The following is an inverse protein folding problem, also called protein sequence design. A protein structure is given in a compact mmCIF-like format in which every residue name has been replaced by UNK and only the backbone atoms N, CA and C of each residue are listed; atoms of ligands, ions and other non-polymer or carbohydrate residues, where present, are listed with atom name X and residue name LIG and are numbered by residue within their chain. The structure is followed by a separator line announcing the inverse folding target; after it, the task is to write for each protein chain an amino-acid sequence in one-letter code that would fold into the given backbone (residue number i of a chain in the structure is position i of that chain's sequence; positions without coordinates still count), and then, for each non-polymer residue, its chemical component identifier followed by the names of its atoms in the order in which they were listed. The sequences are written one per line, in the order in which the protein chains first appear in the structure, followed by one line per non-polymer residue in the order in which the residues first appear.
data_IF_828782958751
#
_entry.id   IF_828782958751
#
_cell.length_a   1.000
_cell.length_b   1.000
_cell.length_c   1.000
_cell.angle_alpha   90.00
_cell.angle_beta   90.00
_cell.angle_gamma   90.00
#
_symmetry.space_group_name_H-M   'P 1'
#
loop_
_entity.id
_entity.type
_entity.pdbx_description
1 polymer ?
#
# COMPACT_ATOMS: atom_id res chain seq x y z
N UNK A 1 7.57 -22.66 12.95
CA UNK A 1 6.86 -21.77 12.06
C UNK A 1 7.63 -20.91 11.57
N UNK A 2 8.40 -19.93 10.56
CA UNK A 2 8.65 -19.18 10.52
C UNK A 2 7.89 -18.07 9.83
N UNK A 3 7.56 -17.16 10.61
CA UNK A 3 6.71 -15.90 10.09
C UNK A 3 7.03 -15.17 9.43
N UNK A 4 6.14 -15.55 8.52
CA UNK A 4 6.34 -14.34 7.14
C UNK A 4 7.06 -12.83 7.31
N UNK A 5 7.89 -12.20 6.71
CA UNK A 5 8.50 -11.03 6.89
C UNK A 5 7.34 -10.43 6.84
N UNK A 6 6.87 -8.99 7.90
CA UNK A 6 6.04 -8.23 8.22
C UNK A 6 6.46 -6.84 8.16
N UNK A 7 5.90 -5.92 7.40
CA UNK A 7 5.83 -4.70 7.70
C UNK A 7 4.59 -4.30 8.87
N UNK A 8 5.28 -3.17 9.52
CA UNK A 8 4.45 -2.60 11.13
C UNK A 8 3.83 -1.56 10.93
N UNK A 9 2.58 -0.56 10.81
CA UNK A 9 2.91 0.53 10.89
C UNK A 9 1.64 0.55 12.58
N UNK A 10 2.61 1.35 13.41
CA UNK A 10 2.11 1.43 14.53
C UNK A 10 1.47 2.84 14.70
N UNK A 11 0.01 2.79 14.93
CA UNK A 11 -0.76 4.36 14.78
C UNK A 11 -1.17 4.68 16.17
N UNK A 12 -1.51 5.96 15.68
CA UNK A 12 -1.26 6.97 17.21
C UNK A 12 -1.83 6.23 18.64
N UNK A 13 -3.34 5.68 18.12
CA UNK A 13 -3.63 4.67 18.88
C UNK A 13 -2.81 3.34 19.88
N UNK A 14 -1.50 3.42 19.67
CA UNK A 14 -0.66 1.97 19.67
C UNK A 14 -1.29 1.18 19.22
N UNK A 15 -2.23 0.96 18.05
CA UNK A 15 -2.66 -0.33 17.52
C UNK A 15 -1.64 -0.51 15.97
N UNK A 16 -1.54 -1.88 15.97
CA UNK A 16 -0.51 -2.25 14.66
C UNK A 16 -0.89 -2.54 13.38
N UNK A 17 -1.08 -2.15 12.59
CA UNK A 17 -1.25 -2.68 11.40
C UNK A 17 -0.07 -3.76 10.76
N UNK A 18 -0.34 -4.82 10.59
CA UNK A 18 0.69 -5.73 9.85
C UNK A 18 -0.22 -5.92 8.47
N UNK A 19 1.56 -5.69 7.64
CA UNK A 19 1.29 -6.12 5.78
C UNK A 19 2.43 -6.85 5.54
N UNK A 20 1.82 -8.26 5.24
CA UNK A 20 3.36 -9.07 4.58
C UNK A 20 3.50 -8.61 3.39
N UNK A 21 5.08 -9.02 3.78
CA UNK A 21 6.08 -8.20 2.55
C UNK A 21 6.02 -9.25 1.21
N UNK A 22 5.65 -8.97 0.52
CA UNK A 22 5.25 -9.42 -1.11
C UNK A 22 6.36 -9.21 -1.93
N UNK A 23 7.38 -8.41 -1.95
CA UNK A 23 8.43 -7.86 -2.65
C UNK A 23 8.87 -8.57 -3.30
N UNK A 24 9.25 -10.20 -2.68
CA UNK A 24 9.51 -11.00 -3.86
C UNK A 24 8.72 -11.93 -4.50
N UNK A 25 7.34 -11.81 -4.42
CA UNK A 25 6.66 -12.11 -5.40
C UNK A 25 6.44 -10.85 -6.26
N UNK A 26 6.37 -10.08 -6.33
CA UNK A 26 5.71 -8.77 -7.22
C UNK A 26 7.44 -8.32 -7.60
N UNK A 27 8.21 -8.34 -7.08
CA UNK A 27 10.02 -7.67 -7.96
C UNK A 27 10.13 -6.60 -7.42
N UNK A 28 10.53 -6.16 -8.46
CA UNK A 28 11.18 -4.64 -8.35
C UNK A 28 10.24 -4.25 -9.74
N UNK A 29 9.11 -4.28 -9.70
CA UNK A 29 7.75 -3.42 -10.74
C UNK A 29 7.51 -2.29 -9.82
N UNK A 30 6.93 -1.41 -10.92
CA UNK A 30 7.00 0.23 -10.73
C UNK A 30 5.94 0.48 -11.41
N UNK A 31 4.93 1.08 -10.64
CA UNK A 31 3.62 1.83 -11.21
C UNK A 31 3.74 3.16 -11.37
N UNK A 32 3.33 3.48 -11.85
CA UNK A 32 3.36 5.21 -12.27
C UNK A 32 2.62 5.61 -10.96
N UNK A 33 3.01 6.93 -10.23
CA UNK A 33 2.91 7.77 -9.44
C UNK A 33 1.61 8.79 -9.85
N UNK A 34 1.56 8.93 -11.49
CA UNK A 34 -0.03 9.76 -11.86
C UNK A 34 -0.93 9.07 -11.64
N UNK A 35 -0.99 8.16 -11.92
CA UNK A 35 -2.66 7.05 -11.31
C UNK A 35 -2.71 7.49 -9.87
N UNK A 36 -2.57 8.02 -8.91
CA UNK A 36 -2.60 8.44 -7.82
C UNK A 36 -3.95 9.78 -8.02
N UNK A 37 -3.39 10.63 -9.36
CA UNK A 37 -4.25 11.55 -9.38
C UNK A 37 -5.34 11.69 -9.61
N UNK A 38 -6.04 10.69 -10.37
CA UNK A 38 -7.94 10.40 -9.86
C UNK A 38 -8.07 10.65 -8.18
N UNK A 39 -7.81 9.70 -7.68
CA UNK A 39 -7.95 9.60 -6.29
C UNK A 39 -7.94 10.92 -5.89
N UNK A 40 -6.64 11.89 -5.91
CA UNK A 40 -5.98 12.86 -4.96
C UNK A 40 -7.15 14.14 -5.66
N UNK A 41 -7.76 14.31 -7.47
CA UNK A 41 -8.55 14.98 -7.23
C UNK A 41 -10.52 14.61 -7.33
N UNK A 42 -10.33 13.58 -6.33
CA UNK A 42 -11.42 12.96 -5.83
C UNK A 42 -11.57 13.32 -4.58
N UNK A 43 -10.75 13.82 -3.59
CA UNK A 43 -10.45 14.25 -2.31
C UNK A 43 -10.83 12.87 -1.21
N UNK A 44 -10.40 11.78 -1.98
CA UNK A 44 -10.51 10.24 -1.26
C UNK A 44 -9.04 10.10 -0.86
N UNK A 45 -8.55 10.73 0.03
CA UNK A 45 -7.63 10.55 0.64
C UNK A 45 -7.91 10.36 2.32
N UNK A 46 -6.81 10.12 3.10
CA UNK A 46 -7.31 10.08 4.74
C UNK A 46 -5.43 10.18 5.00
N UNK A 47 -5.38 11.11 5.80
CA UNK A 47 -4.37 11.40 6.69
C UNK A 47 -4.24 11.06 8.04
N UNK A 48 -2.84 10.13 8.78
CA UNK A 48 -2.79 9.71 10.23
C UNK A 48 -1.50 9.94 10.04
N UNK A 49 -1.41 9.87 11.51
CA UNK A 49 0.34 9.74 11.84
C UNK A 49 0.71 8.45 12.20
N UNK A 50 1.84 8.16 11.93
CA UNK A 50 2.14 6.37 12.14
C UNK A 50 3.49 6.34 12.01
N UNK A 51 4.18 5.19 12.76
CA UNK A 51 5.59 4.99 12.88
C UNK A 51 5.14 3.58 12.02
N UNK A 52 6.30 3.65 10.98
CA UNK A 52 6.58 2.35 9.96
C UNK A 52 8.03 1.30 10.03
N UNK A 53 7.74 0.27 10.12
CA UNK A 53 8.68 -0.62 10.46
C UNK A 53 8.70 -1.72 9.35
N UNK A 54 9.93 -1.67 8.70
CA UNK A 54 10.12 -2.76 7.70
C UNK A 54 10.03 -4.03 8.25
N UNK A 55 10.24 -5.09 7.30
CA UNK A 55 10.09 -6.44 7.76
C UNK A 55 11.47 -7.23 8.19
N UNK A 56 11.99 -5.93 8.84
CA UNK A 56 13.72 -6.66 9.53
C UNK A 56 13.70 -5.79 10.65
N UNK A 57 12.52 -5.29 11.23
CA UNK A 57 12.33 -4.15 12.31
C UNK A 57 12.42 -2.84 12.17
N UNK A 58 13.38 -2.52 11.21
CA UNK A 58 13.88 -1.43 10.56
C UNK A 58 12.94 -0.34 10.89
N UNK A 59 13.40 0.87 11.19
CA UNK A 59 12.79 2.30 11.18
C UNK A 59 12.51 2.72 9.68
N UNK A 60 11.52 2.81 9.50
CA UNK A 60 10.94 3.63 8.43
C UNK A 60 10.38 4.74 8.09
N UNK A 61 10.59 5.83 7.29
CA UNK A 61 9.77 7.18 7.06
C UNK A 61 8.72 6.73 6.36
N UNK A 62 7.48 7.03 6.62
CA UNK A 62 6.16 6.96 6.41
C UNK A 62 6.20 8.01 5.60
N UNK A 63 6.41 9.33 5.75
CA UNK A 63 5.75 10.03 4.56
C UNK A 63 6.61 9.23 3.15
N UNK A 64 7.29 8.44 3.32
CA UNK A 64 7.74 7.64 1.86
C UNK A 64 6.80 6.54 1.46
N UNK A 65 5.53 6.82 2.10
CA UNK A 65 5.21 5.44 2.16
C UNK A 65 3.52 5.93 1.63
N UNK A 66 2.34 4.91 1.55
CA UNK A 66 0.94 5.34 1.70
C UNK A 66 0.34 3.82 1.50
N UNK A 67 -0.63 3.79 2.34
CA UNK A 67 -1.61 2.59 2.03
C UNK A 67 -2.87 2.78 0.74
N UNK A 68 -3.29 1.54 0.23
CA UNK A 68 -4.04 1.44 -0.94
C UNK A 68 -5.00 1.02 -0.45
N UNK A 69 -6.29 1.16 -0.52
CA UNK A 69 -7.26 0.76 0.31
C UNK A 69 -8.24 0.34 -1.01
N UNK A 70 -8.99 -0.60 -1.28
CA UNK A 70 -9.55 -1.17 -2.27
C UNK A 70 -10.40 -2.20 -1.64
N UNK A 71 -11.19 -1.85 -1.80
CA UNK A 71 -12.35 -3.61 -2.35
C UNK A 71 -12.09 -4.82 -3.07
N UNK A 72 -12.00 -5.72 -2.52
CA UNK A 72 -12.40 -6.57 -3.72
C UNK A 72 -13.77 -7.44 -3.57
N UNK A 73 -14.10 -9.04 -4.48
CA UNK A 73 -15.34 -9.15 -4.47
C UNK A 73 -15.75 -9.81 -2.73
N UNK A 74 -14.43 -10.10 -2.02
CA UNK A 74 -14.57 -11.03 -1.20
C UNK A 74 -14.58 -9.90 -0.07
N UNK A 75 -13.57 -9.10 0.04
CA UNK A 75 -13.03 -8.43 1.61
C UNK A 75 -12.26 -6.78 1.18
N UNK A 76 -12.35 -6.17 1.58
CA UNK A 76 -11.37 -5.24 1.83
C UNK A 76 -9.92 -5.17 1.66
N UNK A 77 -9.33 -4.81 1.17
CA UNK A 77 -7.49 -5.03 1.03
C UNK A 77 -7.05 -4.18 1.36
N UNK A 78 -5.97 -3.66 1.80
CA UNK A 78 -5.21 -2.68 2.18
C UNK A 78 -3.53 -3.02 1.91
N UNK A 79 -2.94 -2.60 0.41
CA UNK A 79 -1.30 -2.50 0.14
C UNK A 79 -0.15 -1.22 0.21
N UNK A 80 0.29 -1.85 0.54
CA UNK A 80 1.30 -0.99 1.40
C UNK A 80 2.56 -0.76 0.37
N UNK A 81 2.72 0.67 0.32
CA UNK A 81 3.61 1.25 -0.97
C UNK A 81 4.56 1.91 -0.73
N UNK A 82 5.45 1.77 -1.28
CA UNK A 82 6.73 2.71 -1.63
C UNK A 82 6.34 3.81 -2.64
N UNK A 83 6.04 5.32 -2.20
CA UNK A 83 6.11 6.34 -3.16
C UNK A 83 7.87 6.92 -3.74
N UNK A 84 7.85 7.96 -4.72
CA UNK A 84 8.88 8.83 -4.30
C UNK A 84 9.93 7.68 -5.29
N UNK A 85 9.71 6.31 -5.76
CA UNK A 85 11.15 5.43 -6.12
C UNK A 85 10.74 5.76 -7.68
N UNK A 86 11.47 6.85 -7.96
CA UNK A 86 11.70 6.89 -9.90
C UNK A 86 10.39 7.88 -9.81
N UNK A 87 9.98 8.71 -9.49
CA UNK A 87 8.39 9.42 -9.47
C UNK A 87 7.33 7.97 -9.85
N UNK A 88 7.61 7.19 -9.22
CA UNK A 88 6.81 5.53 -9.24
C UNK A 88 6.61 5.16 -7.92
N UNK A 89 5.90 4.48 -8.33
CA UNK A 89 5.10 3.43 -6.25
C UNK A 89 5.98 2.04 -6.71
N UNK A 90 6.00 1.67 -5.71
CA UNK A 90 6.76 0.22 -5.55
C UNK A 90 5.78 -0.34 -4.55
N UNK A 91 4.88 -1.78 -5.06
CA UNK A 91 4.48 -2.36 -4.14
C UNK A 91 4.91 -3.02 -2.65
N UNK A 92 4.51 -3.03 -1.74
CA UNK A 92 5.70 -3.16 -0.70
C UNK A 92 4.90 -4.68 0.40
N UNK A 93 4.15 -4.05 0.23
CA UNK A 93 3.33 -5.48 1.37
C UNK A 93 1.93 -5.44 1.11
N UNK A 94 1.43 -6.38 2.03
CA UNK A 94 -0.50 -6.33 1.95
C UNK A 94 -0.88 -7.11 3.14
N UNK A 95 -2.34 -6.77 3.49
CA UNK A 95 -2.87 -7.32 4.76
C UNK A 95 -3.49 -8.78 4.18
N UNK A 96 -3.83 -8.61 2.71
CA UNK A 96 -4.20 -9.95 2.25
C UNK A 96 -3.79 -11.30 2.23
N UNK A 97 -3.93 -11.93 3.22
CA UNK A 97 -2.72 -13.56 2.52
C UNK A 97 -3.97 -14.38 1.08
N UNK A 98 -4.82 -14.13 0.50
CA UNK A 98 -4.98 -14.29 -0.91
C UNK A 98 -4.04 -13.63 -2.10
N UNK A 99 -3.99 -12.41 -1.27
CA UNK A 99 -3.15 -11.90 -2.26
C UNK A 99 -1.68 -12.31 -2.26
N UNK A 100 -1.50 -12.55 -1.19
CA UNK A 100 0.24 -13.51 -1.05
C UNK A 100 0.21 -14.63 -2.34
N UNK A 101 -0.70 -15.70 -2.63
CA UNK A 101 -1.18 -16.89 -3.62
C UNK A 101 -1.00 -16.29 -4.66
N UNK A 102 -1.76 -15.09 -5.54
CA UNK A 102 -1.82 -15.12 -6.66
C UNK A 102 -0.30 -14.72 -7.67
N UNK A 103 -0.48 -15.10 -8.56
CA UNK A 103 0.38 -14.92 -9.54
C UNK A 103 0.69 -13.30 -9.17
N UNK A 104 1.81 -12.92 -10.18
CA UNK A 104 2.62 -11.47 -9.77
C UNK A 104 1.84 -10.94 -10.86
N UNK A 105 1.78 -10.68 -12.14
CA UNK A 105 0.55 -10.11 -13.02
C UNK A 105 -0.61 -10.09 -12.65
N UNK A 106 -1.36 -11.02 -11.99
CA UNK A 106 -2.91 -10.41 -11.70
C UNK A 106 -2.64 -9.86 -10.41
N UNK A 107 -1.56 -9.93 -9.44
CA UNK A 107 -1.11 -8.97 -8.71
C UNK A 107 -1.27 -7.30 -8.92
N UNK A 108 -0.69 -7.04 -10.12
CA UNK A 108 0.06 -6.03 -10.46
C UNK A 108 -1.61 -5.55 -11.51
N UNK A 109 -1.89 -6.37 -12.12
CA UNK A 109 -3.03 -5.95 -12.92
C UNK A 109 -4.26 -5.46 -11.61
N UNK A 110 -4.76 -6.01 -10.83
CA UNK A 110 -5.58 -5.93 -9.46
C UNK A 110 -5.06 -4.19 -9.12
N UNK A 111 -3.69 -4.22 -8.73
CA UNK A 111 -3.48 -3.15 -8.12
C UNK A 111 -3.68 -1.85 -9.10
N UNK A 112 -2.84 -2.12 -10.19
CA UNK A 112 -3.33 -0.85 -11.48
C UNK A 112 -4.79 -0.85 -11.56
N UNK A 113 -5.69 -1.32 -12.08
CA UNK A 113 -6.59 -1.06 -12.01
C UNK A 113 -7.62 -0.41 -10.99
N UNK A 114 -6.96 -0.95 -9.43
CA UNK A 114 -7.70 -0.16 -8.82
C UNK A 114 -7.34 1.56 -8.13
N UNK A 115 -6.35 1.56 -8.87
CA UNK A 115 -5.79 2.90 -9.25
C UNK A 115 -6.61 3.54 -10.43
N UNK A 116 -6.28 3.21 -11.40
CA UNK A 116 -7.09 3.76 -12.54
C UNK A 116 -8.61 3.76 -12.76
N UNK A 117 -8.94 3.24 -11.87
CA UNK A 117 -10.54 2.97 -11.75
C UNK A 117 -10.96 2.93 -10.27
N UNK A 118 -10.78 4.39 -9.46
CA UNK A 118 -11.09 4.17 -7.95
C UNK A 118 -12.38 4.05 -7.34
N UNK A 119 -13.57 4.54 -8.67
CA UNK A 119 -15.04 4.18 -8.18
C UNK A 119 -15.28 2.78 -8.01
N UNK A 120 -15.31 2.56 -9.15
CA UNK A 120 -15.80 0.73 -8.78
C UNK A 120 -15.10 0.00 -7.48
N UNK A 121 -13.93 0.31 -7.20
CA UNK A 121 -13.10 -0.35 -6.21
C UNK A 121 -13.29 -0.13 -4.69
N UNK A 122 -13.91 1.40 -4.79
CA UNK A 122 -13.84 1.81 -3.71
C UNK A 122 -12.40 2.66 -2.87
N UNK A 123 -11.65 2.86 -4.40
CA UNK A 123 -10.38 2.82 -3.42
C UNK A 123 -9.74 3.89 -3.04
N UNK A 124 -9.05 4.34 -2.09
CA UNK A 124 -8.64 4.97 -1.37
C UNK A 124 -7.86 4.98 -0.66
N UNK A 125 -6.63 6.32 -0.45
CA UNK A 125 -5.57 6.61 0.27
C UNK A 125 -5.11 6.78 1.56
N UNK A 126 -4.77 5.91 2.27
CA UNK A 126 -4.36 6.72 3.42
C UNK A 126 -2.50 6.60 3.24
N UNK A 127 -2.13 8.10 3.60
CA UNK A 127 -1.25 8.84 4.20
C UNK A 127 -0.89 9.35 5.40
N UNK A 128 0.78 9.43 5.20
CA UNK A 128 1.42 10.10 6.76
C UNK A 128 0.83 12.11 6.50
N UNK A 129 0.73 12.24 7.96
CA UNK A 129 0.32 13.45 8.18
C UNK A 129 1.76 14.17 7.52
N UNK A 130 2.59 13.97 7.38
CA UNK A 130 4.02 14.64 6.77
C UNK A 130 4.10 14.30 5.33
N UNK A 131 3.10 13.91 5.02
CA UNK A 131 3.10 13.41 3.10
C UNK A 131 3.02 14.34 2.92
N UNK A 132 4.07 14.62 1.48
CA UNK A 132 4.14 15.32 0.36
C UNK A 132 3.14 15.41 -0.66
N UNK A 133 2.35 14.24 -0.59
CA UNK A 133 1.42 13.83 -2.02
C UNK A 133 0.41 15.36 -1.42
N UNK A 134 -0.10 15.84 -2.68
CA UNK A 134 -0.97 17.12 -2.13
C UNK A 134 -2.39 16.52 -3.48
#
# INVERSE_FOLDING_TARGET
MISEPTWKLVNEDSTIDEFIDIRRIVGNQVIRAYLLDEIIKSDRLTRIAGKLRGPKNEFKDFANFLIVKFNSEESEIRVLVEAGVYENLRIVGTDSEELTQKPRDDLIKLFTNALEQPEPSNTTLIISNDSKLR
#
